data_IF_516253465712
#
_entry.id   IF_516253465712
#
_cell.length_a   1.000
_cell.length_b   1.000
_cell.length_c   1.000
_cell.angle_alpha   90.00
_cell.angle_beta   90.00
_cell.angle_gamma   90.00
#
_symmetry.space_group_name_H-M   'P 1'
#
loop_
_entity.id
_entity.type
_entity.pdbx_description
1 polymer ?
#
# COMPACT_ATOMS: atom_id res chain seq x y z
N UNK A 1 -14.63 -13.69 -11.47
CA UNK A 1 -15.30 -14.12 -10.02
C UNK A 1 -13.75 -13.25 -9.32
N UNK A 2 -14.19 -12.38 -8.42
CA UNK A 2 -13.18 -12.14 -7.13
C UNK A 2 -13.21 -13.06 -6.69
N UNK A 3 -11.59 -13.81 -6.48
CA UNK A 3 -11.14 -14.39 -5.70
C UNK A 3 -11.30 -13.47 -4.07
N UNK A 4 -12.30 -13.99 -3.51
CA UNK A 4 -12.45 -13.49 -2.07
C UNK A 4 -11.04 -13.73 -1.24
N UNK A 5 -10.52 -12.27 -0.82
CA UNK A 5 -9.18 -12.66 0.08
C UNK A 5 -9.51 -13.37 1.30
N UNK A 6 -8.32 -14.32 1.33
CA UNK A 6 -8.70 -14.57 2.46
C UNK A 6 -8.86 -14.37 4.32
N UNK A 7 -9.39 -15.08 4.53
CA UNK A 7 -9.83 -14.15 6.19
C UNK A 7 -8.37 -13.62 6.67
N UNK A 8 -7.10 -14.80 6.77
CA UNK A 8 -6.50 -13.66 7.13
C UNK A 8 -5.39 -12.72 6.38
N UNK A 9 -5.44 -12.36 5.19
CA UNK A 9 -5.58 -11.61 4.00
C UNK A 9 -6.21 -10.29 4.63
N UNK A 10 -7.23 -10.66 4.83
CA UNK A 10 -8.44 -9.24 4.98
C UNK A 10 -8.00 -8.56 6.52
N UNK A 11 -7.32 -9.59 7.63
CA UNK A 11 -7.03 -8.66 9.01
C UNK A 11 -5.71 -8.17 8.69
N UNK A 12 -5.08 -8.92 7.86
CA UNK A 12 -3.65 -7.85 7.63
C UNK A 12 -3.94 -6.54 6.82
N UNK A 13 -5.10 -6.63 5.71
CA UNK A 13 -5.45 -4.98 4.91
C UNK A 13 -5.28 -4.67 5.89
N UNK A 14 -6.99 -4.84 7.17
CA UNK A 14 -7.43 -3.95 7.85
C UNK A 14 -6.23 -3.11 8.81
N UNK A 15 -5.50 -4.10 9.24
CA UNK A 15 -4.50 -3.79 10.21
C UNK A 15 -3.33 -2.85 9.96
N UNK A 16 -3.29 -3.15 8.22
CA UNK A 16 -1.73 -1.87 7.72
C UNK A 16 -2.88 -0.57 7.38
N UNK A 17 -3.93 -0.76 7.07
CA UNK A 17 -4.90 0.56 7.19
C UNK A 17 -5.36 1.02 7.97
N UNK A 18 -5.59 0.53 9.39
CA UNK A 18 -5.30 1.01 10.61
C UNK A 18 -4.04 1.71 11.17
N UNK A 19 -2.82 1.23 10.91
CA UNK A 19 -1.40 1.63 10.85
C UNK A 19 -1.67 3.16 9.95
N UNK A 20 -1.77 2.95 8.67
CA UNK A 20 -1.88 4.53 7.83
C UNK A 20 -3.14 5.38 8.55
N UNK A 21 -3.79 5.47 9.08
CA UNK A 21 -4.88 6.42 10.10
C UNK A 21 -3.89 6.51 11.20
N UNK A 22 -3.78 5.60 11.24
CA UNK A 22 -3.04 6.22 13.23
C UNK A 22 -1.47 6.86 13.25
N UNK A 23 -0.54 6.70 12.30
CA UNK A 23 1.11 7.03 12.33
C UNK A 23 1.12 7.85 11.10
N UNK A 24 -0.03 8.07 9.74
CA UNK A 24 0.21 8.84 8.84
C UNK A 24 -0.82 10.16 8.87
N UNK A 25 -1.89 10.04 9.17
CA UNK A 25 -3.42 10.49 9.28
C UNK A 25 -3.58 10.20 7.57
N UNK A 26 -3.67 9.03 7.24
CA UNK A 26 -4.37 8.68 6.28
C UNK A 26 -5.36 8.31 6.03
N UNK A 27 -6.18 8.38 4.92
CA UNK A 27 -7.85 7.97 4.52
C UNK A 27 -7.31 5.85 5.00
N UNK A 28 -8.44 5.75 6.00
CA UNK A 28 -9.26 4.35 6.63
C UNK A 28 -9.02 3.36 5.82
N UNK A 29 -9.27 3.77 4.19
CA UNK A 29 -9.69 2.46 2.93
C UNK A 29 -7.92 2.27 2.08
N UNK A 30 -7.44 3.40 2.66
CA UNK A 30 -5.97 3.57 1.86
C UNK A 30 -4.57 2.53 2.18
N UNK A 31 -4.20 1.73 2.37
CA UNK A 31 -3.00 0.92 2.89
C UNK A 31 -1.85 1.88 2.62
N UNK A 32 -0.69 1.51 3.44
CA UNK A 32 0.12 1.82 3.57
C UNK A 32 1.52 1.70 2.40
N UNK A 33 1.00 0.24 2.02
CA UNK A 33 2.07 0.22 0.58
C UNK A 33 1.34 0.96 -0.43
N UNK A 34 0.08 0.83 -0.60
CA UNK A 34 -0.27 1.81 -1.72
C UNK A 34 -0.24 3.53 -1.78
N UNK A 35 -0.86 3.99 -0.38
CA UNK A 35 0.33 5.75 -0.02
C UNK A 35 1.89 5.81 -0.65
N UNK A 36 2.88 4.58 -0.50
CA UNK A 36 3.70 4.86 -1.34
C UNK A 36 3.87 4.48 -2.43
N UNK A 37 3.36 3.85 -2.69
CA UNK A 37 3.16 3.80 -4.67
C UNK A 37 2.42 5.08 -5.34
N UNK A 38 1.43 5.46 -4.80
CA UNK A 38 0.86 6.61 -5.06
C UNK A 38 1.87 8.35 -5.16
N UNK A 39 2.72 8.46 -3.37
CA UNK A 39 3.50 8.88 -3.18
C UNK A 39 4.90 9.31 -4.21
N UNK A 40 5.31 7.99 -4.47
CA UNK A 40 6.25 7.98 -5.63
C UNK A 40 6.00 8.25 -6.98
N UNK A 41 4.40 7.44 -7.36
CA UNK A 41 3.73 8.07 -8.90
C UNK A 41 3.70 9.75 -8.76
N UNK A 42 3.45 10.24 -7.58
CA UNK A 42 2.96 11.91 -8.26
C UNK A 42 3.74 12.59 -7.76
N UNK A 43 4.82 12.23 -6.57
CA UNK A 43 6.49 13.17 -6.25
C UNK A 43 7.66 13.29 -6.96
N UNK A 44 7.71 11.79 -7.44
CA UNK A 44 9.10 11.33 -7.40
C UNK A 44 9.81 11.50 -7.01
N UNK A 45 9.73 11.97 -5.88
CA UNK A 45 11.01 12.33 -4.87
C UNK A 45 12.02 10.57 -4.11
N UNK A 46 13.03 10.93 -4.55
CA UNK A 46 13.91 9.57 -4.20
C UNK A 46 13.34 8.58 -3.11
N UNK A 47 13.21 9.50 -1.49
CA UNK A 47 12.54 8.63 -0.60
C UNK A 47 11.76 7.98 -0.99
N UNK A 48 10.65 8.04 -1.43
CA UNK A 48 9.28 7.54 -1.70
C UNK A 48 9.86 6.10 -3.03
N UNK A 49 10.57 6.54 -3.87
CA UNK A 49 11.21 5.52 -4.49
C UNK A 49 11.60 4.69 -4.17
N UNK A 50 12.57 5.15 -3.07
CA UNK A 50 13.19 4.06 -2.12
C UNK A 50 12.70 3.26 -1.16
N UNK A 51 11.50 3.86 -0.87
CA UNK A 51 10.10 3.00 0.03
C UNK A 51 9.57 1.98 -0.87
N UNK A 52 9.03 2.47 -1.77
CA UNK A 52 8.96 1.53 -2.79
C UNK A 52 9.32 0.40 -3.41
N UNK A 53 11.18 0.68 -3.64
CA UNK A 53 11.78 -0.50 -4.10
C UNK A 53 11.44 -1.31 -2.50
N UNK A 54 12.05 -0.98 -1.11
CA UNK A 54 12.17 -1.79 -0.07
C UNK A 54 10.95 -2.74 0.18
N UNK A 55 9.78 -2.17 -0.11
CA UNK A 55 8.28 -2.71 0.19
C UNK A 55 8.00 -3.74 -1.07
N UNK A 56 8.21 -3.33 -2.27
CA UNK A 56 7.73 -4.46 -3.22
C UNK A 56 9.47 -5.42 -3.42
N UNK A 57 10.47 -5.41 -2.73
CA UNK A 57 11.62 -6.20 -2.29
C UNK A 57 10.92 -7.43 -1.26
N UNK A 58 10.54 -6.74 -0.37
CA UNK A 58 9.68 -7.85 0.88
C UNK A 58 8.65 -8.33 0.22
N UNK A 59 7.88 -7.88 -0.45
CA UNK A 59 7.11 -8.69 -1.60
C UNK A 59 7.03 -8.98 -2.54
N UNK A 60 8.63 -9.46 -2.62
CA UNK A 60 8.62 -10.10 -4.24
C UNK A 60 8.00 -11.24 -4.54
N UNK A 61 6.83 -11.53 -4.34
CA UNK A 61 5.97 -13.11 -5.10
C UNK A 61 4.69 -11.59 -5.65
N UNK A 62 4.87 -10.41 -4.93
CA UNK A 62 4.06 -9.84 -5.95
C UNK A 62 4.68 -8.55 -6.41
N UNK A 63 4.36 -8.50 -7.60
CA UNK A 63 4.97 -7.83 -8.41
C UNK A 63 4.89 -5.95 -8.82
N UNK A 64 4.86 -5.53 -8.60
CA UNK A 64 4.83 -3.90 -8.58
C UNK A 64 3.81 -3.74 -7.28
N UNK A 65 3.49 -4.53 -5.76
CA UNK A 65 2.85 -4.75 -5.01
C UNK A 65 2.48 -2.90 -4.54
N UNK A 66 3.17 -2.31 -4.45
CA UNK A 66 2.65 -1.22 -3.84
C UNK A 66 1.98 0.12 -4.62
N UNK A 67 2.62 -0.46 -6.26
CA UNK A 67 1.35 0.00 -7.17
C UNK A 67 0.12 -0.42 -7.67
N UNK A 68 -0.06 -1.86 -7.63
CA UNK A 68 -1.39 -2.12 -7.62
C UNK A 68 -1.89 -1.88 -6.74
N UNK A 69 -1.12 -1.42 -5.14
CA UNK A 69 -1.80 -1.37 -3.85
C UNK A 69 -2.84 0.39 -4.16
N UNK A 70 -2.65 1.05 -4.92
CA UNK A 70 -3.18 2.26 -4.99
C UNK A 70 -4.55 1.99 -5.50
N UNK A 71 -5.25 2.63 -4.33
CA UNK A 71 -6.46 2.82 -3.59
C UNK A 71 -6.73 4.78 -4.78
N UNK A 72 -6.96 4.02 -5.95
CA UNK A 72 -7.23 5.60 -6.69
C UNK A 72 -8.64 6.50 -6.27
N UNK A 73 -9.64 6.11 -5.63
CA UNK A 73 -10.73 6.79 -5.14
C UNK A 73 -10.01 7.61 -3.56
N UNK A 74 -9.03 7.29 -2.99
CA UNK A 74 -8.91 7.53 -1.81
C UNK A 74 -7.31 8.21 -1.26
N UNK A 75 -6.96 8.80 -2.70
CA UNK A 75 -5.90 9.58 -2.49
C UNK A 75 -5.22 11.19 -2.47
#
# INVERSE_FOLDING_TARGET
>A
MKNEKSYILRLLIAVDQLFNVLLLNGNEDHTISGRVGYRAKKTNKWYWLSLEKIINTLFWFDKNHCRNSIEWDEV
#
